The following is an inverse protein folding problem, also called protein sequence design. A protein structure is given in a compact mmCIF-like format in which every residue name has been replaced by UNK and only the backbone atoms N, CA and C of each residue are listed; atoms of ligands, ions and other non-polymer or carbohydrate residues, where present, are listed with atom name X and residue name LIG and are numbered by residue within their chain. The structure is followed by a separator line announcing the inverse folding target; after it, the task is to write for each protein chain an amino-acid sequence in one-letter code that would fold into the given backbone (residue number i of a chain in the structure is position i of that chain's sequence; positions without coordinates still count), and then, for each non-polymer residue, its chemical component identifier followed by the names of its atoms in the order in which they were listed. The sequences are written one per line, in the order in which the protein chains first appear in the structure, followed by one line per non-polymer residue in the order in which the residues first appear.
data_IF_095030750969
#
_entry.id   IF_095030750969
#
_cell.length_a   1.000
_cell.length_b   1.000
_cell.length_c   1.000
_cell.angle_alpha   90.00
_cell.angle_beta   90.00
_cell.angle_gamma   90.00
#
_symmetry.space_group_name_H-M   'P 1'
#
loop_
_entity.id
_entity.type
_entity.pdbx_description
1 polymer ?
#
# COMPACT_ATOMS: atom_id res chain seq x y z
N UNK A 1 36.24 -23.12 -32.41
CA UNK A 1 35.81 -23.10 -31.37
C UNK A 1 35.66 -21.48 -30.67
N UNK A 2 34.38 -21.28 -31.37
CA UNK A 2 33.67 -19.61 -30.72
C UNK A 2 32.25 -20.03 -30.81
N UNK A 3 31.67 -19.40 -29.62
CA UNK A 3 29.94 -19.16 -29.59
C UNK A 3 29.49 -19.65 -28.00
N UNK A 4 29.86 -20.16 -27.28
CA UNK A 4 29.58 -20.41 -25.89
C UNK A 4 29.50 -19.43 -24.94
N UNK A 5 30.35 -17.91 -24.94
CA UNK A 5 30.58 -17.13 -24.18
C UNK A 5 29.67 -16.04 -24.13
N UNK A 6 28.83 -15.70 -25.48
CA UNK A 6 27.73 -14.65 -25.91
C UNK A 6 26.59 -15.04 -25.68
N UNK A 7 26.31 -16.51 -25.69
CA UNK A 7 25.07 -16.88 -25.48
C UNK A 7 24.45 -16.45 -23.63
N UNK A 8 25.21 -16.72 -22.72
CA UNK A 8 25.67 -16.61 -21.11
C UNK A 8 25.46 -15.16 -20.98
N UNK A 9 26.42 -14.80 -21.32
CA UNK A 9 26.14 -13.17 -21.11
C UNK A 9 24.97 -12.75 -21.23
N UNK A 10 24.22 -12.53 -22.34
CA UNK A 10 22.76 -12.23 -23.27
C UNK A 10 21.91 -12.75 -22.08
N UNK A 11 21.85 -14.07 -21.29
CA UNK A 11 20.86 -14.91 -20.81
C UNK A 11 21.49 -13.56 -19.20
N UNK A 12 22.68 -13.53 -18.79
CA UNK A 12 22.91 -12.86 -17.66
C UNK A 12 22.67 -11.57 -17.47
N UNK A 13 22.17 -11.16 -18.95
CA UNK A 13 21.61 -9.77 -18.70
C UNK A 13 20.27 -9.62 -19.01
N UNK A 14 19.83 -10.19 -19.68
CA UNK A 14 18.40 -10.97 -19.57
C UNK A 14 17.93 -10.53 -18.31
N UNK A 15 18.48 -11.80 -16.98
CA UNK A 15 18.13 -12.10 -15.87
C UNK A 15 18.37 -10.87 -15.00
N UNK A 16 19.77 -10.16 -15.17
CA UNK A 16 19.56 -8.80 -14.05
C UNK A 16 18.53 -7.72 -14.91
N UNK A 17 18.06 -7.86 -16.22
CA UNK A 17 17.04 -7.23 -16.32
C UNK A 17 15.73 -7.34 -15.64
N UNK A 18 15.08 -8.40 -15.92
CA UNK A 18 14.22 -9.58 -15.16
C UNK A 18 14.09 -8.99 -13.56
N UNK A 19 15.62 -9.08 -13.11
CA UNK A 19 15.64 -8.98 -11.30
C UNK A 19 15.81 -7.65 -11.28
N UNK A 20 15.67 -6.83 -11.93
CA UNK A 20 15.82 -5.51 -11.77
C UNK A 20 14.58 -4.92 -12.16
N UNK A 21 13.70 -5.57 -12.64
CA UNK A 21 12.29 -5.14 -13.21
C UNK A 21 11.68 -5.59 -12.28
N UNK A 22 11.75 -6.99 -11.37
CA UNK A 22 11.34 -7.28 -10.41
C UNK A 22 11.61 -6.69 -9.01
N UNK A 23 12.86 -5.95 -9.11
CA UNK A 23 13.64 -5.06 -8.20
C UNK A 23 12.65 -3.65 -8.17
N UNK A 24 12.16 -3.42 -9.56
CA UNK A 24 11.85 -1.84 -9.81
C UNK A 24 10.13 -2.15 -9.35
N UNK A 25 9.78 -3.71 -9.00
CA UNK A 25 8.40 -3.94 -8.43
C UNK A 25 8.91 -4.25 -7.05
N UNK A 26 9.93 -4.18 -6.18
CA UNK A 26 9.92 -3.95 -5.06
C UNK A 26 9.26 -2.25 -4.79
N UNK A 27 7.87 -2.12 -4.79
CA UNK A 27 7.12 -1.21 -4.76
C UNK A 27 7.33 -0.89 -3.08
N UNK A 28 7.38 0.71 -3.27
CA UNK A 28 7.37 1.46 -2.20
C UNK A 28 7.50 0.78 -0.68
N UNK A 29 5.79 0.41 -1.40
CA UNK A 29 5.00 -0.40 -0.38
C UNK A 29 6.10 -1.84 0.46
N UNK A 30 6.68 -2.48 -0.04
CA UNK A 30 7.47 -3.22 0.68
C UNK A 30 8.75 -3.18 1.64
N UNK A 31 9.34 -1.51 1.05
CA UNK A 31 10.23 -1.25 2.27
C UNK A 31 9.41 -0.65 3.62
N UNK A 32 7.93 -0.22 3.02
CA UNK A 32 7.11 0.86 4.22
C UNK A 32 7.01 -0.62 5.10
N UNK A 33 6.76 -2.04 4.65
CA UNK A 33 6.45 -2.65 5.41
C UNK A 33 7.78 -3.37 5.81
N UNK A 34 8.86 -3.21 5.36
CA UNK A 34 10.39 -3.62 6.42
C UNK A 34 10.72 -3.00 7.68
N UNK A 35 10.23 -1.38 7.05
CA UNK A 35 9.93 -0.76 8.29
C UNK A 35 9.33 -0.48 9.33
N UNK A 36 8.11 -0.73 8.84
CA UNK A 36 6.69 -0.91 9.49
C UNK A 36 6.69 -2.08 10.74
N UNK A 37 6.57 -3.28 10.54
CA UNK A 37 6.83 -4.76 11.04
C UNK A 37 8.76 -4.81 11.54
N UNK A 38 9.58 -4.09 11.24
CA UNK A 38 10.62 -4.40 11.67
C UNK A 38 11.59 -5.79 11.03
N UNK A 39 11.18 -6.50 10.16
CA UNK A 39 11.25 -7.32 9.20
C UNK A 39 12.52 -7.00 8.64
N UNK A 40 13.95 -8.01 8.55
CA UNK A 40 15.75 -7.06 8.17
C UNK A 40 16.02 -6.40 8.65
N UNK A 41 15.07 -5.21 9.09
CA UNK A 41 15.93 -3.86 9.15
C UNK A 41 15.57 -3.89 10.78
N UNK A 42 15.70 -2.66 11.70
CA UNK A 42 15.34 -2.09 12.60
C UNK A 42 13.76 -0.77 12.57
N UNK A 43 12.91 -1.34 13.06
CA UNK A 43 11.40 -0.44 12.89
C UNK A 43 11.61 0.98 12.78
N UNK A 44 10.98 1.45 12.02
CA UNK A 44 11.10 3.15 11.47
C UNK A 44 9.43 3.30 11.55
N UNK A 45 8.79 3.74 12.30
CA UNK A 45 7.39 3.54 11.67
C UNK A 45 7.27 5.24 10.90
N UNK A 46 8.15 6.16 11.19
CA UNK A 46 8.59 7.51 10.23
C UNK A 46 8.37 7.05 8.66
N UNK A 47 9.79 6.37 8.86
CA UNK A 47 10.22 5.95 7.11
C UNK A 47 8.97 5.33 6.64
N UNK A 48 8.53 4.27 7.41
CA UNK A 48 7.46 3.40 6.86
C UNK A 48 6.35 4.15 5.75
N UNK A 49 5.95 5.34 6.80
CA UNK A 49 4.86 6.30 6.35
C UNK A 49 5.69 6.98 4.65
N UNK A 50 6.67 7.42 5.43
CA UNK A 50 7.17 7.98 4.29
C UNK A 50 7.30 7.10 2.56
N UNK A 51 7.98 6.21 2.74
CA UNK A 51 7.62 5.28 2.26
C UNK A 51 6.16 4.97 1.30
N UNK A 52 5.25 4.79 2.16
CA UNK A 52 3.58 4.74 1.78
C UNK A 52 3.59 6.00 0.51
N UNK A 53 3.85 7.15 1.13
CA UNK A 53 3.49 8.51 0.61
C UNK A 53 4.11 8.48 -0.58
N UNK A 54 5.23 7.64 -0.78
CA UNK A 54 6.10 7.77 -2.05
C UNK A 54 5.38 6.77 -2.78
N UNK A 55 4.80 6.00 -2.62
CA UNK A 55 4.36 5.16 -3.66
C UNK A 55 2.89 5.35 -4.24
N UNK A 56 2.24 6.53 -3.36
CA UNK A 56 1.37 7.01 -3.47
C UNK A 56 1.45 7.98 -4.96
N UNK A 57 2.57 8.80 -4.76
CA UNK A 57 2.88 9.85 -5.66
C UNK A 57 3.45 9.35 -6.82
N UNK A 58 3.93 8.20 -6.67
CA UNK A 58 4.39 7.13 -8.17
C UNK A 58 2.97 7.07 -9.17
N UNK A 59 2.24 6.11 -7.92
CA UNK A 59 0.56 5.92 -9.01
C UNK A 59 0.12 7.08 -9.28
N UNK A 60 0.46 8.41 -9.47
CA UNK A 60 -0.32 10.01 -10.00
C UNK A 60 0.26 9.91 -11.25
N UNK A 61 1.35 9.13 -11.58
CA UNK A 61 1.86 9.14 -13.05
C UNK A 61 1.80 8.12 -14.12
N UNK A 62 0.57 6.73 -13.41
CA UNK A 62 0.22 6.05 -13.96
C UNK A 62 -0.96 6.02 -14.05
N UNK A 63 -2.02 6.60 -15.07
CA UNK A 63 -3.52 6.60 -14.99
C UNK A 63 -3.70 5.05 -15.80
N UNK A 64 -3.13 3.50 -15.52
CA UNK A 64 -3.71 2.69 -16.20
C UNK A 64 -4.24 2.07 -15.08
N UNK A 65 -5.94 1.91 -15.61
CA UNK A 65 -7.16 0.80 -14.95
C UNK A 65 -6.40 -0.27 -14.81
N UNK A 66 -4.76 -1.38 -15.11
CA UNK A 66 -4.58 -2.33 -14.53
C UNK A 66 -4.27 -2.18 -12.83
N UNK A 67 -3.89 -1.63 -12.38
CA UNK A 67 -3.24 -0.79 -10.85
C UNK A 67 -3.84 -1.15 -10.23
N UNK A 68 -5.34 -1.47 -9.78
CA UNK A 68 -6.45 -1.23 -8.79
C UNK A 68 -6.50 -1.55 -7.44
N UNK A 69 -5.30 -2.95 -7.93
CA UNK A 69 -5.30 -4.05 -6.55
C UNK A 69 -3.71 -3.19 -5.61
N UNK A 70 -2.90 -2.09 -6.53
CA UNK A 70 -1.93 -1.80 -5.72
C UNK A 70 -2.25 -0.20 -5.26
N UNK A 71 -3.02 0.78 -5.62
CA UNK A 71 -3.85 1.52 -5.79
C UNK A 71 -4.83 1.70 -4.16
N UNK A 72 -5.83 0.63 -4.36
CA UNK A 72 -6.21 -0.53 -2.87
C UNK A 72 -4.98 -0.52 -1.90
N UNK A 73 -4.03 -1.22 -2.07
CA UNK A 73 -3.38 -1.07 -0.99
C UNK A 73 -2.67 -0.36 -0.16
N UNK A 74 -2.14 0.56 -1.22
CA UNK A 74 -1.40 2.03 -0.78
C UNK A 74 -2.06 2.60 -0.08
N UNK A 75 -3.04 2.88 -0.57
CA UNK A 75 -4.31 3.61 0.18
C UNK A 75 -5.07 3.13 1.50
N UNK A 76 -4.83 1.57 1.30
CA UNK A 76 -5.26 1.03 2.72
C UNK A 76 -4.10 1.11 3.81
N UNK A 77 -2.96 1.28 3.39
CA UNK A 77 -1.57 1.59 4.19
C UNK A 77 -1.59 2.38 4.81
N UNK A 78 -1.62 3.92 4.21
CA UNK A 78 -1.94 5.06 4.44
C UNK A 78 -3.17 5.52 5.83
N UNK A 79 -4.46 4.83 5.51
CA UNK A 79 -5.29 4.92 6.04
C UNK A 79 -4.96 4.46 7.22
N UNK A 80 -4.22 2.77 7.62
CA UNK A 80 -3.96 2.33 9.08
C UNK A 80 -3.15 3.14 9.69
N UNK A 81 -1.78 3.67 8.62
CA UNK A 81 -0.79 4.81 9.68
C UNK A 81 -1.78 6.14 10.12
N UNK A 82 -2.42 6.58 10.09
CA UNK A 82 -3.63 7.86 10.13
C UNK A 82 -3.93 7.64 11.15
N UNK A 83 -4.82 6.36 11.07
CA UNK A 83 -5.55 6.00 12.29
C UNK A 83 -4.93 5.61 13.28
N UNK A 84 -3.92 5.06 13.63
CA UNK A 84 -2.98 4.48 14.46
C UNK A 84 -2.13 5.61 15.16
N UNK A 85 -1.42 6.80 14.16
CA UNK A 85 -0.62 7.92 14.40
C UNK A 85 0.67 6.92 14.47
N UNK A 86 0.99 5.76 13.45
CA UNK A 86 2.04 5.38 13.15
C UNK A 86 2.83 5.98 11.82
N UNK A 87 3.94 6.72 12.68
CA UNK A 87 4.85 7.20 11.68
C UNK A 87 4.30 9.14 11.22
N UNK A 88 3.28 9.13 11.83
CA UNK A 88 2.20 10.30 11.24
C UNK A 88 1.77 10.74 12.82
N UNK A 89 1.07 12.18 12.87
CA UNK A 89 0.45 12.27 13.85
C UNK A 89 -1.28 11.40 13.43
N UNK A 90 -1.95 11.04 14.57
CA UNK A 90 -3.38 10.36 13.91
C UNK A 90 -4.35 11.48 13.73
N UNK A 91 -5.03 11.20 12.67
CA UNK A 91 -5.81 12.18 11.66
C UNK A 91 -7.30 10.76 11.54
N UNK A 92 -8.52 10.92 12.39
CA UNK A 92 -9.79 10.38 11.52
C UNK A 92 -10.22 10.53 9.93
N UNK A 93 -10.20 11.64 9.97
CA UNK A 93 -10.52 12.40 9.14
C UNK A 93 -9.73 12.21 7.55
N UNK A 94 -8.51 12.21 7.09
CA UNK A 94 -7.71 11.64 6.64
C UNK A 94 -7.60 10.52 6.61
N UNK A 95 -7.70 9.51 7.76
CA UNK A 95 -7.40 7.95 7.31
C UNK A 95 -8.46 7.47 6.69
N UNK A 96 -10.37 7.79 6.93
CA UNK A 96 -11.46 7.87 6.90
C UNK A 96 -11.14 8.11 5.15
N UNK A 97 -10.85 9.43 4.93
CA UNK A 97 -10.72 9.53 3.47
C UNK A 97 -10.12 8.48 2.56
N UNK A 98 -9.04 7.76 2.92
CA UNK A 98 -7.98 6.93 2.17
C UNK A 98 -8.85 5.74 2.34
N UNK A 99 -8.84 5.52 2.93
CA UNK A 99 -9.80 4.11 3.55
C UNK A 99 -11.24 3.82 2.32
N UNK A 100 -11.96 4.50 2.46
CA UNK A 100 -12.99 5.32 0.88
C UNK A 100 -12.62 5.01 -0.05
N UNK A 101 -11.14 5.66 -0.21
CA UNK A 101 -10.57 5.07 -1.64
C UNK A 101 -10.05 4.09 -2.21
N UNK A 102 -9.19 3.23 -0.77
CA UNK A 102 -9.14 1.77 -0.87
C UNK A 102 -10.18 1.02 -1.17
N UNK A 103 -11.33 1.24 -0.58
CA UNK A 103 -12.52 0.12 -0.76
C UNK A 103 -12.75 0.75 -2.21
N UNK A 104 -13.25 1.74 -2.75
CA UNK A 104 -13.58 2.06 -4.54
C UNK A 104 -12.78 1.43 -5.31
N UNK A 105 -11.24 1.22 -5.05
CA UNK A 105 -10.14 0.56 -5.58
C UNK A 105 -9.96 -1.32 -5.77
N UNK A 106 -11.03 -1.17 -4.78
CA UNK A 106 -11.21 -2.76 -4.23
C UNK A 106 -12.26 -3.04 -4.79
N UNK A 107 -13.23 -2.27 -5.03
CA UNK A 107 -14.35 -2.82 -5.73
C UNK A 107 -14.24 -2.98 -7.16
N UNK A 108 -13.34 -1.92 -7.85
CA UNK A 108 -12.89 -1.85 -9.37
C UNK A 108 -12.17 -3.22 -9.59
N UNK A 109 -11.23 -3.86 -9.09
CA UNK A 109 -10.47 -4.66 -9.16
C UNK A 109 -11.19 -6.34 -8.96
N UNK A 110 -12.11 -6.71 -7.93
CA UNK A 110 -12.68 -7.60 -7.67
C UNK A 110 -13.42 -7.77 -8.87
N UNK A 111 -13.70 -7.16 -10.37
CA UNK A 111 -14.83 -7.39 -11.09
C UNK A 111 -13.57 -8.79 -12.63
N UNK A 112 -12.29 -8.19 -11.94
CA UNK A 112 -11.14 -8.89 -12.98
C UNK A 112 -10.41 -10.15 -12.51
N UNK A 113 -11.43 -10.78 -11.42
CA UNK A 113 -11.04 -12.43 -10.94
C UNK A 113 -9.50 -12.64 -10.28
N UNK A 114 -8.74 -11.61 -10.44
CA UNK A 114 -7.08 -11.28 -9.69
C UNK A 114 -6.75 -12.26 -7.98
N UNK A 115 -6.06 -13.10 -8.41
CA UNK A 115 -5.69 -13.89 -7.09
C UNK A 115 -5.49 -12.64 -5.76
N UNK A 116 -6.28 -13.03 -4.39
CA UNK A 116 -5.90 -12.62 -3.36
C UNK A 116 -6.44 -11.38 -3.08
N UNK A 117 -7.81 -10.81 -3.87
CA UNK A 117 -8.82 -9.85 -3.36
C UNK A 117 -9.29 -9.82 -2.45
N UNK A 118 -9.49 -11.28 -1.68
CA UNK A 118 -10.33 -11.29 -0.34
C UNK A 118 -9.77 -10.92 0.46
N UNK A 119 -8.41 -11.12 0.77
CA UNK A 119 -7.81 -10.55 1.88
C UNK A 119 -7.78 -8.89 2.24
N UNK A 120 -7.50 -8.98 0.97
CA UNK A 120 -7.00 -7.27 1.31
C UNK A 120 -8.34 -6.42 1.50
N UNK A 121 -9.51 -6.21 0.84
CA UNK A 121 -10.89 -6.24 0.64
C UNK A 121 -11.50 -6.77 1.66
N UNK A 122 -10.89 -7.58 2.82
CA UNK A 122 -11.94 -7.44 4.13
C UNK A 122 -11.09 -7.02 5.36
N UNK A 123 -9.60 -6.86 4.93
CA UNK A 123 -8.70 -5.52 5.49
C UNK A 123 -8.99 -4.56 6.04
N UNK A 124 -9.71 -3.99 4.12
CA UNK A 124 -10.05 -2.67 4.25
C UNK A 124 -11.37 -2.46 4.85
N UNK A 125 -12.68 -3.13 4.90
CA UNK A 125 -13.83 -2.85 5.67
C UNK A 125 -13.69 -3.19 6.90
N UNK A 126 -13.10 -4.15 7.42
CA UNK A 126 -12.37 -4.42 8.99
C UNK A 126 -12.32 -2.95 9.58
N UNK A 127 -11.24 -2.27 8.45
CA UNK A 127 -10.34 -0.93 8.98
C UNK A 127 -11.24 -0.32 9.11
N UNK A 128 -12.26 0.10 7.82
CA UNK A 128 -12.87 1.26 7.67
C UNK A 128 -14.59 1.28 8.68
N UNK A 129 -14.49 -0.08 8.99
CA UNK A 129 -15.81 -0.05 10.22
C UNK A 129 -15.17 0.19 11.38
N UNK A 130 -13.76 0.05 11.69
CA UNK A 130 -13.06 0.53 13.19
C UNK A 130 -13.27 2.42 13.16
N UNK A 131 -12.60 2.84 11.66
CA UNK A 131 -12.69 4.33 11.53
C UNK A 131 -13.71 4.77 11.54
N UNK A 132 -14.90 4.16 11.01
CA UNK A 132 -16.36 4.68 11.35
C UNK A 132 -17.37 4.62 12.44
N UNK A 133 -16.89 3.41 13.58
CA UNK A 133 -17.49 3.30 15.16
C UNK A 133 -16.45 4.73 15.37
N UNK A 134 -15.48 4.33 15.42
CA UNK A 134 -14.61 5.48 16.39
C UNK A 134 -14.76 7.10 16.24
N UNK A 135 -15.14 7.43 14.71
CA UNK A 135 -15.77 8.69 14.32
C UNK A 135 -17.16 8.92 14.69
N UNK A 136 -17.72 8.20 14.67
CA UNK A 136 -19.79 8.31 15.25
C UNK A 136 -19.31 8.07 17.03
N UNK A 137 -18.37 7.55 17.74
CA UNK A 137 -17.93 8.08 18.99
C UNK A 137 -17.57 9.57 19.52
N UNK A 138 -16.83 10.16 18.39
CA UNK A 138 -15.87 11.06 18.78
C UNK A 138 -17.10 12.41 18.59
N UNK A 139 -17.69 12.54 17.80
CA UNK A 139 -19.19 13.12 17.27
C UNK A 139 -19.85 12.96 18.63
N UNK A 140 -20.76 11.81 18.57
CA UNK A 140 -21.56 11.39 19.89
C UNK A 140 -20.73 11.78 21.75
N UNK A 141 -19.75 11.80 21.60
CA UNK A 141 -19.29 12.58 22.42
C UNK A 141 -19.12 14.27 22.88
N UNK A 142 -18.72 14.53 21.34
CA UNK A 142 -18.40 16.33 20.82
C UNK A 142 -20.28 16.72 21.55
N UNK A 143 -20.91 16.06 21.36
CA UNK A 143 -22.41 16.35 21.78
C UNK A 143 -22.88 16.63 23.14
N UNK A 144 -22.07 15.51 23.80
CA UNK A 144 -22.94 15.62 25.14
C UNK A 144 -21.87 16.25 26.21
N UNK A 145 -20.96 17.61 25.48
CA UNK A 145 -20.16 18.14 25.96
C UNK A 145 -20.19 20.01 26.01
N UNK A 146 -21.90 20.01 24.81
CA UNK A 146 -22.38 21.02 24.97
C UNK A 146 -23.78 21.31 25.63
#
# INVERSE_FOLDING_TARGET
MVGLGTVTLKMLFIALTWLLSMAMQMLPTRLGDAYYWGNFVQKQPLLAYRYYQQAESQLAYDDSDNDNDIKADIYYRLALCLFNGIGTSRDIFAALSYINEALTYSYYDRTHDKFNWQSLAKKIEDLRSAIVNEFDNEIADGIQLD
#
